data_IF_592683283260
#
_entry.id   IF_592683283260
#
_cell.length_a   1.000
_cell.length_b   1.000
_cell.length_c   1.000
_cell.angle_alpha   90.00
_cell.angle_beta   90.00
_cell.angle_gamma   90.00
#
_symmetry.space_group_name_H-M   'P 1'
#
loop_
_entity.id
_entity.type
_entity.pdbx_description
1 polymer ?
#
# COMPACT_ATOMS: atom_id res chain seq x y z
N UNK A 1 1.06 -12.57 1.30
CA UNK A 1 0.21 -11.56 2.34
C UNK A 1 -1.29 -11.50 2.43
N UNK A 2 -1.55 -10.92 3.20
CA UNK A 2 -3.20 -10.95 2.78
C UNK A 2 -4.02 -9.74 1.71
N UNK A 3 -5.50 -10.03 1.91
CA UNK A 3 -5.58 -9.15 0.68
C UNK A 3 -5.54 -7.16 1.41
N UNK A 4 -5.50 -7.67 2.90
CA UNK A 4 -5.42 -6.14 3.11
C UNK A 4 -3.69 -5.32 2.88
N UNK A 5 -2.78 -6.30 3.59
CA UNK A 5 -1.53 -6.36 3.26
C UNK A 5 -1.18 -5.64 1.75
N UNK A 6 -1.74 -6.34 0.87
CA UNK A 6 -1.39 -5.71 -0.75
C UNK A 6 -2.20 -4.03 -0.94
N UNK A 7 -3.11 -3.73 -0.66
CA UNK A 7 -3.87 -2.47 -0.47
C UNK A 7 -3.08 -1.46 0.23
N UNK A 8 -2.40 -2.20 1.22
CA UNK A 8 -1.00 -1.19 2.00
C UNK A 8 -0.03 -1.23 1.41
N UNK A 9 0.48 -2.16 0.86
CA UNK A 9 1.83 -1.75 0.44
C UNK A 9 1.10 -1.12 -1.47
N UNK A 10 0.48 -1.33 -1.94
CA UNK A 10 -0.12 -0.24 -2.72
C UNK A 10 0.34 1.32 -2.36
N UNK A 11 -0.70 1.37 -1.27
CA UNK A 11 -0.67 2.84 -0.79
C UNK A 11 0.74 3.51 -0.34
N UNK A 12 1.50 2.80 0.03
CA UNK A 12 2.66 3.11 0.15
C UNK A 12 3.67 3.08 -0.69
N UNK A 13 3.56 2.06 -1.96
CA UNK A 13 4.50 2.00 -3.57
C UNK A 13 3.74 3.76 -3.94
N UNK A 14 2.61 3.94 -4.23
CA UNK A 14 2.69 5.20 -4.60
C UNK A 14 2.91 6.05 -3.59
N UNK A 15 3.12 6.13 -1.99
CA UNK A 15 3.61 7.80 -1.77
C UNK A 15 5.35 7.34 -1.91
N UNK A 16 6.06 6.44 -1.94
CA UNK A 16 7.19 6.10 -2.33
C UNK A 16 7.84 6.33 -3.30
N UNK A 17 6.89 6.22 -4.34
CA UNK A 17 7.25 6.54 -5.96
C UNK A 17 8.34 7.95 -6.50
N UNK A 18 8.03 8.84 -5.58
CA UNK A 18 8.91 10.14 -5.92
C UNK A 18 10.04 10.25 -4.51
N UNK A 19 10.75 8.90 -4.23
CA UNK A 19 11.65 9.04 -3.50
C UNK A 19 11.33 9.84 -2.16
N UNK A 20 10.16 10.10 -2.01
CA UNK A 20 9.63 11.05 -0.53
C UNK A 20 8.63 10.77 0.07
N UNK A 21 8.27 9.87 1.14
CA UNK A 21 6.92 9.48 1.79
C UNK A 21 6.77 10.87 2.12
N UNK A 22 5.86 11.72 2.03
CA UNK A 22 5.31 12.42 2.78
C UNK A 22 4.21 12.75 3.65
N UNK A 23 4.64 13.35 4.89
CA UNK A 23 3.51 13.27 5.99
C UNK A 23 2.23 13.01 5.71
N UNK A 24 1.41 14.06 5.36
CA UNK A 24 0.18 13.47 4.77
C UNK A 24 -0.18 12.99 3.84
N UNK A 25 0.44 12.01 3.55
CA UNK A 25 0.05 10.67 2.60
C UNK A 25 0.23 9.85 3.77
N UNK A 26 1.45 9.79 5.24
CA UNK A 26 1.35 8.64 5.55
C UNK A 26 0.15 9.11 6.90
N UNK A 27 -0.29 9.95 6.85
CA UNK A 27 -1.70 10.38 7.70
C UNK A 27 -3.11 10.04 6.77
N UNK A 28 -2.98 10.07 5.57
CA UNK A 28 -3.89 9.51 4.88
C UNK A 28 -4.00 8.34 5.00
N UNK A 29 -3.25 7.44 4.79
CA UNK A 29 -2.93 6.13 4.78
C UNK A 29 -3.41 5.67 6.16
N UNK A 30 -2.90 6.19 7.43
CA UNK A 30 -3.20 5.82 8.76
C UNK A 30 -4.63 6.10 8.50
N UNK A 31 -5.31 6.70 8.69
CA UNK A 31 -6.96 7.44 8.71
C UNK A 31 -7.78 6.22 7.70
N UNK A 32 -7.30 5.74 6.33
CA UNK A 32 -7.93 4.70 5.97
C UNK A 32 -7.62 3.55 6.82
N UNK A 33 -6.79 2.99 7.00
CA UNK A 33 -6.59 1.96 7.91
C UNK A 33 -7.72 1.85 8.77
N UNK A 34 -7.74 2.92 9.71
CA UNK A 34 -8.94 3.29 10.98
C UNK A 34 -10.23 3.34 10.62
N UNK A 35 -10.11 3.62 9.50
CA UNK A 35 -12.22 4.07 8.94
C UNK A 35 -12.65 3.32 7.85
N UNK A 36 -11.86 2.29 7.02
CA UNK A 36 -12.44 1.58 6.22
C UNK A 36 -12.66 -0.04 6.82
N UNK A 37 -13.53 -0.45 6.76
CA UNK A 37 -14.54 -1.75 7.56
C UNK A 37 -13.72 -3.07 6.89
N UNK A 38 -12.71 -3.44 5.52
CA UNK A 38 -12.20 -3.74 5.07
C UNK A 38 -10.73 -3.84 5.95
N UNK A 39 -10.66 -3.06 7.00
CA UNK A 39 -9.03 -3.35 7.63
C UNK A 39 -9.47 -3.40 9.36
N UNK A 40 -11.08 -3.57 9.29
CA UNK A 40 -11.28 -3.74 10.60
C UNK A 40 -10.75 -4.62 11.62
N UNK A 41 -9.43 -5.63 11.41
CA UNK A 41 -9.34 -6.90 11.89
C UNK A 41 -7.45 -6.55 11.57
N UNK A 42 -7.22 -5.30 10.77
CA UNK A 42 -5.98 -5.14 10.17
C UNK A 42 -5.07 -4.93 11.51
N UNK A 43 -3.46 -5.00 11.97
CA UNK A 43 -2.78 -5.42 12.80
C UNK A 43 -1.97 -3.90 12.08
N UNK A 44 -2.09 -2.69 12.73
CA UNK A 44 -1.77 -1.09 12.03
C UNK A 44 0.04 -1.84 12.45
N UNK A 45 0.09 -2.15 13.13
CA UNK A 45 1.78 -2.68 13.41
C UNK A 45 2.72 -2.91 12.13
N UNK A 46 1.47 -3.78 11.47
CA UNK A 46 2.19 -4.61 9.49
C UNK A 46 2.42 -3.41 9.08
N UNK A 47 2.19 -1.86 9.39
CA UNK A 47 2.36 -0.85 8.22
C UNK A 47 4.12 -0.93 7.89
N UNK A 48 4.78 -0.66 9.18
CA UNK A 48 6.13 -0.83 9.17
C UNK A 48 6.77 -1.99 8.15
N UNK A 49 6.27 -3.28 8.37
CA UNK A 49 6.74 -4.25 7.68
C UNK A 49 6.40 -3.64 6.49
N UNK A 50 4.84 -4.06 6.15
CA UNK A 50 5.00 -3.55 4.55
C UNK A 50 5.52 -2.21 3.86
N UNK A 51 5.91 -1.13 4.62
CA UNK A 51 6.60 -0.28 4.22
C UNK A 51 7.87 -0.23 4.07
N UNK A 52 8.57 -0.85 4.83
CA UNK A 52 10.09 -1.80 4.29
C UNK A 52 9.87 -2.84 3.55
N UNK A 53 8.95 -3.91 2.66
CA UNK A 53 8.95 -4.75 2.02
C UNK A 53 8.99 -3.48 0.58
N UNK A 54 7.94 -2.72 1.02
CA UNK A 54 8.48 -2.25 -0.57
C UNK A 54 9.21 -1.00 -1.02
N UNK A 55 10.10 -0.77 0.01
CA UNK A 55 11.42 0.16 0.00
C UNK A 55 12.18 -0.89 -0.40
N UNK A 56 12.76 -2.15 -0.10
CA UNK A 56 13.56 -3.29 -0.08
C UNK A 56 12.48 -3.45 -1.31
N UNK A 57 11.99 -3.46 -2.28
CA UNK A 57 11.77 -3.93 -3.40
C UNK A 57 11.90 -2.62 -4.71
N UNK A 58 11.95 -1.43 -3.97
CA UNK A 58 12.04 -0.58 -5.13
C UNK A 58 13.58 -0.21 -4.99
N UNK A 59 14.30 -0.55 -4.09
CA UNK A 59 16.06 -0.80 -4.50
C UNK A 59 16.71 -2.17 -5.34
N UNK A 60 15.77 -2.50 -5.34
CA UNK A 60 15.71 -3.76 -6.81
C UNK A 60 15.63 -3.43 -8.48
N UNK A 61 16.40 -3.90 -9.14
CA UNK A 61 16.49 -3.60 -10.90
C UNK A 61 15.00 -3.74 -11.27
N UNK A 62 14.50 -4.87 -10.93
CA UNK A 62 13.36 -5.54 -11.07
C UNK A 62 11.53 -5.36 -9.82
N UNK A 63 12.16 -4.97 -9.27
CA UNK A 63 11.17 -4.94 -7.80
C UNK A 63 10.07 -4.41 -7.93
N UNK A 64 9.31 -3.40 -9.11
CA UNK A 64 8.09 -3.38 -9.44
C UNK A 64 7.74 -4.39 -9.48
N UNK A 65 8.31 -5.12 -10.55
CA UNK A 65 7.32 -6.54 -11.50
C UNK A 65 7.15 -7.55 -10.10
N UNK A 66 8.28 -7.86 -9.19
CA UNK A 66 8.26 -8.48 -8.56
C UNK A 66 6.85 -7.97 -6.79
N UNK A 67 6.96 -6.77 -6.56
CA UNK A 67 5.81 -5.86 -6.20
C UNK A 67 4.34 -6.47 -7.00
N UNK A 68 4.52 -6.20 -7.91
CA UNK A 68 2.99 -6.89 -8.49
C UNK A 68 3.23 -8.05 -8.78
N UNK A 69 3.59 -8.82 -9.14
CA UNK A 69 3.81 -10.55 -8.95
C UNK A 69 2.82 -10.77 -7.49
N UNK A 70 3.59 -10.24 -6.26
CA UNK A 70 2.94 -10.28 -5.23
C UNK A 70 1.64 -9.55 -4.73
N UNK A 71 1.29 -8.68 -5.36
CA UNK A 71 -0.19 -8.30 -4.90
C UNK A 71 -1.32 -9.29 -5.84
N UNK A 72 -0.54 -9.45 -7.41
CA UNK A 72 -1.64 -9.87 -8.26
C UNK A 72 -1.75 -11.59 -7.68
N UNK A 73 -1.28 -12.52 -6.98
CA UNK A 73 -1.03 -13.56 -5.90
C UNK A 73 -2.13 -13.37 -5.15
N UNK A 74 -2.24 -12.31 -4.44
CA UNK A 74 -2.23 -12.42 -2.84
C UNK A 74 -4.03 -10.95 -3.03
N UNK A 75 -4.38 -10.81 -4.29
CA UNK A 75 -5.12 -10.04 -4.16
C UNK A 75 -6.32 -10.37 -4.70
N UNK A 76 -7.45 -10.23 -4.02
CA UNK A 76 -8.64 -10.75 -4.85
C UNK A 76 -8.88 -9.52 -6.38
N UNK A 77 -9.64 -10.44 -7.02
CA UNK A 77 -9.61 -9.52 -8.22
C UNK A 77 -10.85 -7.95 -7.67
N UNK A 78 -11.92 -8.61 -7.74
CA UNK A 78 -12.85 -7.72 -6.59
C UNK A 78 -12.35 -6.57 -5.75
N UNK A 79 -11.12 -6.44 -5.12
CA UNK A 79 -10.63 -5.70 -4.61
C UNK A 79 -9.55 -4.67 -5.26
N UNK A 80 -9.02 -4.97 -7.02
CA UNK A 80 -8.24 -4.54 -7.84
C UNK A 80 -9.20 -2.69 -7.85
N UNK A 81 -10.14 -2.26 -8.26
CA UNK A 81 -10.96 -1.45 -8.35
C UNK A 81 -10.84 -0.46 -6.82
N UNK A 82 -11.08 -1.04 -5.32
CA UNK A 82 -10.76 -0.27 -4.09
C UNK A 82 -9.12 0.18 -4.46
N UNK A 83 -7.93 -1.04 -4.67
CA UNK A 83 -6.94 -0.44 -4.67
C UNK A 83 -6.25 0.71 -5.56
N UNK A 84 -6.90 0.50 -6.38
CA UNK A 84 -7.28 1.75 -7.25
C UNK A 84 -7.28 2.73 -6.69
N UNK A 85 -8.61 3.13 -6.23
CA UNK A 85 -9.05 3.88 -5.23
C UNK A 85 -8.62 4.59 -4.23
N UNK A 86 -7.79 3.38 -3.70
CA UNK A 86 -7.04 3.84 -2.09
C UNK A 86 -5.72 4.74 -2.49
N UNK A 87 -4.97 4.32 -3.74
CA UNK A 87 -3.90 4.50 -4.57
C UNK A 87 -3.70 6.33 -4.91
N UNK A 88 -5.66 5.68 -5.82
CA UNK A 88 -6.20 7.69 -6.46
C UNK A 88 -5.79 8.51 -4.58
N UNK A 89 -6.54 8.35 -3.83
CA UNK A 89 -7.07 8.86 -2.79
C UNK A 89 -5.58 9.15 -1.57
N UNK A 90 -4.66 8.55 -1.84
CA UNK A 90 -3.01 8.98 -1.54
C UNK A 90 -2.62 10.03 -2.22
N UNK A 91 -2.26 9.54 -3.49
CA UNK A 91 -1.39 10.46 -4.89
C UNK A 91 -2.32 12.02 -4.38
N UNK A 92 -3.62 11.74 -3.97
CA UNK A 92 -4.06 13.34 -4.24
C UNK A 92 -4.09 14.07 -2.76
N UNK A 93 -3.23 13.21 -1.64
CA UNK A 93 -3.42 14.35 -0.41
C UNK A 93 -2.11 15.01 -0.74
N UNK A 94 -1.13 14.78 -1.55
CA UNK A 94 -0.02 15.80 -2.05
C UNK A 94 -0.47 17.01 -2.85
#
# INVERSE_FOLDING_TARGET
MTPQDCLVALMIAVSASDANILTAELVKIQSTLNHLPIFAEYDIDRLNVMSQLVLDLFEQEDGVDALFELIIDHLPQRLYETGYALCCDVAAAD
#
